data_IF_617401065265
#
_entry.id   IF_617401065265
#
_cell.length_a   1.000
_cell.length_b   1.000
_cell.length_c   1.000
_cell.angle_alpha   90.00
_cell.angle_beta   90.00
_cell.angle_gamma   90.00
#
_symmetry.space_group_name_H-M   'P 1'
#
loop_
_entity.id
_entity.type
_entity.pdbx_description
1 polymer ?
#
# COMPACT_ATOMS: atom_id res chain seq x y z
N UNK A 1 8.66 7.38 11.91
CA UNK A 1 7.78 6.32 12.09
C UNK A 1 8.11 4.89 11.00
N UNK A 2 8.66 3.83 10.60
CA UNK A 2 8.50 3.43 10.29
C UNK A 2 7.45 2.55 9.20
N UNK A 3 7.73 2.53 7.95
CA UNK A 3 6.37 2.52 6.57
C UNK A 3 7.12 1.39 5.76
N UNK A 4 8.19 0.57 6.35
CA UNK A 4 8.59 -0.79 5.59
C UNK A 4 7.51 -1.51 4.90
N UNK A 5 6.74 -2.24 5.80
CA UNK A 5 5.72 -3.03 5.18
C UNK A 5 4.17 -2.42 4.18
N UNK A 6 4.73 -1.16 3.86
CA UNK A 6 3.96 -0.23 2.78
C UNK A 6 4.55 -0.55 1.65
N UNK A 7 6.05 -0.68 1.67
CA UNK A 7 6.85 -1.02 0.58
C UNK A 7 6.62 -2.77 0.12
N UNK A 8 6.67 -3.20 1.25
CA UNK A 8 6.72 -4.74 1.30
C UNK A 8 5.66 -5.24 0.01
N UNK A 9 4.67 -4.90 0.62
CA UNK A 9 2.99 -5.33 -0.24
C UNK A 9 3.27 -4.79 -1.88
N UNK A 10 3.61 -3.87 -1.83
CA UNK A 10 3.60 -3.44 -3.37
C UNK A 10 4.73 -4.19 -4.11
N UNK A 11 6.00 -4.78 -3.38
CA UNK A 11 6.81 -5.48 -4.35
C UNK A 11 6.39 -6.79 -3.99
N UNK A 12 5.89 -6.97 -3.27
CA UNK A 12 5.48 -8.43 -3.40
C UNK A 12 4.06 -8.89 -4.25
N UNK A 13 3.45 -7.60 -4.52
CA UNK A 13 1.84 -7.70 -5.08
C UNK A 13 1.38 -8.63 -4.52
N UNK A 14 1.16 -8.25 -3.41
CA UNK A 14 -0.21 -9.19 -2.61
C UNK A 14 -1.09 -8.94 -2.57
N UNK A 15 -1.77 -7.42 -3.03
CA UNK A 15 -3.11 -7.02 -3.79
C UNK A 15 -3.89 -6.48 -2.05
N UNK A 16 -3.63 -6.84 -0.69
CA UNK A 16 -4.24 -6.35 0.04
C UNK A 16 -3.02 -6.11 1.37
N UNK A 17 -3.43 -5.33 2.35
CA UNK A 17 -2.84 -4.80 3.59
C UNK A 17 -3.91 -4.36 4.69
N UNK A 18 -3.29 -5.05 5.79
CA UNK A 18 -4.00 -4.22 6.78
C UNK A 18 -3.46 -3.64 7.93
N UNK A 19 -3.17 -2.36 7.71
CA UNK A 19 -2.11 -1.65 9.34
C UNK A 19 -2.68 -0.80 10.22
N UNK A 20 -4.05 -1.50 10.44
CA UNK A 20 -4.92 -1.01 11.56
C UNK A 20 -6.35 0.11 10.93
N UNK A 21 -6.70 1.00 12.05
CA UNK A 21 -7.12 2.47 11.55
C UNK A 21 -6.68 3.30 11.00
N UNK A 22 -7.28 4.20 10.31
CA UNK A 22 -7.35 5.44 9.70
C UNK A 22 -7.01 6.75 10.78
N UNK A 23 -6.16 6.23 11.75
CA UNK A 23 -5.62 7.66 12.84
C UNK A 23 -4.32 6.83 13.92
N UNK A 24 -4.01 7.49 14.49
CA UNK A 24 -2.50 7.62 14.86
C UNK A 24 -1.55 7.56 13.57
N UNK A 25 -0.75 8.60 13.72
CA UNK A 25 0.70 8.72 12.71
C UNK A 25 1.01 7.98 12.12
N UNK A 26 1.76 6.50 13.22
CA UNK A 26 2.11 5.32 12.91
C UNK A 26 1.69 4.19 11.86
N UNK A 27 0.55 4.44 11.47
CA UNK A 27 -0.55 3.96 10.97
C UNK A 27 -0.54 4.30 9.79
N UNK A 28 -1.08 6.10 9.92
CA UNK A 28 -1.32 7.14 8.49
C UNK A 28 0.16 6.90 7.51
N UNK A 29 1.26 6.66 8.90
CA UNK A 29 2.68 6.68 7.65
C UNK A 29 2.55 5.26 6.87
N UNK A 30 1.96 4.65 6.83
CA UNK A 30 1.86 3.52 6.00
C UNK A 30 1.41 3.66 4.62
N UNK A 31 0.17 4.06 4.73
CA UNK A 31 -0.99 4.54 4.18
C UNK A 31 -0.71 5.81 3.16
N UNK A 32 -0.44 7.07 3.92
CA UNK A 32 0.88 7.63 2.85
C UNK A 32 2.10 7.09 2.08
N UNK A 33 2.55 5.96 2.82
CA UNK A 33 3.98 5.88 2.20
C UNK A 33 3.01 5.31 0.73
N UNK A 34 2.11 4.42 0.96
CA UNK A 34 1.74 3.77 -0.35
C UNK A 34 0.76 4.92 -1.46
N UNK A 35 0.20 6.11 -1.22
CA UNK A 35 -0.18 7.40 -1.74
C UNK A 35 1.64 7.76 -2.52
N UNK A 36 2.35 7.56 -1.99
CA UNK A 36 3.37 8.14 -2.29
C UNK A 36 4.06 7.14 -3.62
N UNK A 37 3.89 6.11 -3.04
CA UNK A 37 4.68 5.07 -4.23
C UNK A 37 3.68 4.76 -5.50
N UNK A 38 2.44 4.66 -5.44
CA UNK A 38 1.27 5.12 -6.23
C UNK A 38 1.75 6.58 -7.21
N UNK A 39 1.80 7.55 -6.38
CA UNK A 39 2.04 8.74 -7.31
C UNK A 39 3.71 8.52 -8.33
N UNK A 40 4.48 8.10 -7.54
CA UNK A 40 5.74 7.40 -8.42
C UNK A 40 5.79 6.79 -9.49
N UNK A 41 4.30 5.74 -9.10
CA UNK A 41 4.32 4.89 -10.35
C UNK A 41 3.93 5.11 -11.45
N UNK A 42 2.95 6.52 -11.26
CA UNK A 42 1.86 7.03 -12.40
C UNK A 42 1.27 5.90 -13.22
N UNK A 43 1.18 6.07 -14.38
CA UNK A 43 0.52 4.58 -15.52
C UNK A 43 0.77 2.97 -15.09
N UNK A 44 1.93 3.10 -14.38
CA UNK A 44 2.20 1.50 -14.00
C UNK A 44 1.43 1.69 -13.01
N UNK A 45 0.87 2.26 -12.17
CA UNK A 45 -0.22 2.13 -10.51
C UNK A 45 -0.74 1.22 -10.87
N UNK A 46 -1.40 -0.24 -10.25
CA UNK A 46 -2.73 -0.95 -10.43
C UNK A 46 -2.83 -1.12 -9.15
N UNK A 47 -4.47 -0.76 -8.87
CA UNK A 47 -5.02 -1.23 -7.57
C UNK A 47 -5.73 -2.73 -7.71
N UNK A 48 -5.60 -3.28 -6.75
CA UNK A 48 -6.13 -4.82 -6.95
C UNK A 48 -7.37 -5.09 -6.63
N UNK A 49 -8.11 -4.09 -6.05
CA UNK A 49 -9.82 -3.46 -5.80
C UNK A 49 -10.76 -5.42 -5.46
N UNK A 50 -11.36 -5.24 -6.12
CA UNK A 50 -12.07 -6.25 -5.80
C UNK A 50 -11.24 -8.40 -6.68
N UNK A 51 -9.83 -7.79 -7.11
CA UNK A 51 -8.84 -9.07 -7.19
C UNK A 51 -8.18 -8.95 -5.98
N UNK A 52 -8.15 -8.54 -5.42
CA UNK A 52 -7.16 -8.31 -3.79
C UNK A 52 -6.86 -9.51 -3.64
N UNK A 53 -7.56 -10.60 -3.36
CA UNK A 53 -6.99 -12.31 -3.30
C UNK A 53 -5.57 -13.21 -4.78
N UNK A 54 -5.68 -12.28 -5.76
CA UNK A 54 -5.41 -12.49 -6.96
C UNK A 54 -4.89 -11.42 -7.54
N UNK A 55 -4.31 -10.73 -7.36
CA UNK A 55 -4.05 -9.04 -8.33
C UNK A 55 -3.24 -8.96 -9.54
N UNK A 56 -2.39 -10.54 -10.05
CA UNK A 56 -1.56 -10.81 -11.06
C UNK A 56 -2.51 -11.42 -12.06
#
# INVERSE_FOLDING_TARGET
EDAFIAVLVVVLSTGQIKTGATCRSERLAKYYQILRIEEQLFSAAKYAGKKFRNPI
#
